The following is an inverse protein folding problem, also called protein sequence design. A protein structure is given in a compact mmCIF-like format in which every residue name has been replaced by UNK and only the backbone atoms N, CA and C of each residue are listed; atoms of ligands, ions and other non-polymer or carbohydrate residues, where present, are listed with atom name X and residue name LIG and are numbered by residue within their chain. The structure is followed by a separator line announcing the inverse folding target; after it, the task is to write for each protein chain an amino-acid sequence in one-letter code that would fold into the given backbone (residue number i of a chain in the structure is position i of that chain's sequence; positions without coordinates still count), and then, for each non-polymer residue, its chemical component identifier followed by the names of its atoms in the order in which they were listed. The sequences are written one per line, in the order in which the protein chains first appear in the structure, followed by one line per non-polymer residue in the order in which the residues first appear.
data_IF_764870390409
#
_entry.id   IF_764870390409
#
_cell.length_a   1.000
_cell.length_b   1.000
_cell.length_c   1.000
_cell.angle_alpha   90.00
_cell.angle_beta   90.00
_cell.angle_gamma   90.00
#
_symmetry.space_group_name_H-M   'P 1'
#
loop_
_entity.id
_entity.type
_entity.pdbx_description
1 polymer ?
#
# COMPACT_ATOMS: atom_id res chain seq x y z
N UNK A 1 -13.85 13.50 -8.85
CA UNK A 1 -12.66 14.66 -7.93
C UNK A 1 -11.41 14.00 -7.89
N UNK A 2 -10.15 14.46 -8.05
CA UNK A 2 -8.54 14.13 -7.85
C UNK A 2 -8.56 14.02 -6.32
N UNK A 3 -7.47 13.28 -6.35
CA UNK A 3 -7.30 13.86 -5.03
C UNK A 3 -4.98 14.33 -5.31
N UNK A 4 -4.67 15.06 -4.04
CA UNK A 4 -3.46 15.16 -4.09
C UNK A 4 -2.51 14.13 -3.45
N UNK A 5 -1.24 14.04 -4.11
CA UNK A 5 -0.50 13.04 -3.68
C UNK A 5 -0.32 12.79 -1.79
N UNK A 6 -0.42 13.92 -1.39
CA UNK A 6 0.08 14.16 -0.04
C UNK A 6 -1.34 13.26 0.85
N UNK A 7 -2.57 13.83 -0.22
CA UNK A 7 -3.37 12.84 0.64
C UNK A 7 -3.78 11.88 0.31
N UNK A 8 -4.23 11.12 -0.96
CA UNK A 8 -3.72 9.93 -1.00
C UNK A 8 -2.53 8.92 -0.22
N UNK A 9 -1.48 9.57 0.01
CA UNK A 9 -0.63 8.99 1.22
C UNK A 9 -0.92 8.64 2.19
N UNK A 10 -1.58 10.25 2.96
CA UNK A 10 -2.71 10.17 4.31
C UNK A 10 -3.80 8.85 4.50
N UNK A 11 -4.83 8.94 3.01
CA UNK A 11 -5.80 7.78 3.36
C UNK A 11 -4.75 6.00 3.24
N UNK A 12 -3.59 6.07 2.50
CA UNK A 12 -3.65 4.77 1.98
C UNK A 12 -2.79 4.66 3.59
N UNK A 13 -2.08 5.67 4.63
CA UNK A 13 -1.23 5.28 6.06
C UNK A 13 -2.67 5.13 7.01
N UNK A 14 -3.66 5.62 7.25
CA UNK A 14 -4.49 5.89 7.66
C UNK A 14 -5.68 4.07 7.62
N UNK A 15 -5.50 3.58 6.54
CA UNK A 15 -6.06 2.23 6.19
C UNK A 15 -5.03 1.62 6.98
N UNK A 16 -3.73 1.71 7.22
CA UNK A 16 -2.59 0.94 7.19
C UNK A 16 -3.28 0.76 8.93
N UNK A 17 -3.13 1.77 9.81
CA UNK A 17 -3.10 1.58 11.11
C UNK A 17 -4.76 0.86 11.71
N UNK A 18 -5.83 1.26 10.46
CA UNK A 18 -7.08 0.06 11.02
C UNK A 18 -7.18 -1.84 10.82
N UNK A 19 -5.65 -1.87 10.52
CA UNK A 19 -5.49 -2.96 8.78
C UNK A 19 -5.56 -4.20 10.37
N UNK A 20 -5.00 -3.98 11.60
CA UNK A 20 -5.08 -5.14 12.07
C UNK A 20 -6.70 -5.52 13.26
N UNK A 21 -7.58 -4.33 13.21
CA UNK A 21 -8.56 -4.42 13.56
C UNK A 21 -10.03 -5.46 12.68
N UNK A 22 -9.02 -5.52 11.67
CA UNK A 22 -9.61 -6.54 10.69
C UNK A 22 -10.16 -8.21 11.14
N UNK A 23 -10.63 -8.42 10.64
CA UNK A 23 -11.45 -9.87 11.15
C UNK A 23 -10.73 -10.50 9.96
N UNK A 24 -10.11 -11.25 10.95
CA UNK A 24 -9.01 -12.79 9.78
C UNK A 24 -9.82 -13.43 9.34
N UNK A 25 -9.25 -13.46 8.10
CA UNK A 25 -9.18 -13.68 6.41
C UNK A 25 -10.46 -12.89 5.57
N UNK A 26 -10.24 -11.43 6.02
CA UNK A 26 -11.25 -10.23 5.71
C UNK A 26 -10.36 -10.34 3.69
N UNK A 27 -11.29 -9.91 3.01
CA UNK A 27 -10.87 -9.11 1.69
C UNK A 27 -10.65 -7.98 1.69
N UNK A 28 -9.66 -7.29 1.17
CA UNK A 28 -9.64 -6.01 0.90
C UNK A 28 -9.48 -5.98 -0.79
N UNK A 29 -10.05 -4.88 -1.50
CA UNK A 29 -10.34 -4.72 -2.59
C UNK A 29 -10.09 -3.03 -3.11
N UNK A 30 -8.97 -2.80 -3.96
CA UNK A 30 -8.43 -1.70 -4.23
C UNK A 30 -7.60 -1.68 -5.45
N UNK A 31 -7.14 -0.73 -5.61
CA UNK A 31 -6.46 -0.25 -7.02
C UNK A 31 -4.96 -0.76 -6.78
N UNK A 32 -4.28 -1.14 -8.07
CA UNK A 32 -2.71 -1.41 -8.35
C UNK A 32 -1.87 -0.02 -7.86
N UNK A 33 -2.42 0.99 -8.06
CA UNK A 33 -1.65 2.18 -7.32
C UNK A 33 -1.85 2.61 -5.83
N UNK A 34 -3.05 2.32 -5.33
CA UNK A 34 -3.25 1.88 -3.91
C UNK A 34 -2.57 1.31 -3.18
N UNK A 35 -2.46 -0.33 -3.88
CA UNK A 35 -1.95 -1.55 -3.17
C UNK A 35 -0.36 -1.31 -3.57
N UNK A 36 0.38 -0.45 -3.96
CA UNK A 36 1.37 0.21 -4.90
C UNK A 36 2.15 1.21 -3.64
N UNK A 37 1.34 1.83 -2.97
CA UNK A 37 1.02 2.84 -1.66
C UNK A 37 1.22 2.07 -0.52
N UNK A 38 0.58 1.27 -0.63
CA UNK A 38 0.58 0.65 0.80
C UNK A 38 2.00 -0.25 1.01
N UNK A 39 2.43 -1.01 -0.10
CA UNK A 39 3.40 -1.52 0.04
C UNK A 39 4.94 -0.68 0.21
N UNK A 40 4.63 0.54 -0.64
CA UNK A 40 5.84 1.44 -0.31
C UNK A 40 6.01 1.79 1.15
N UNK A 41 4.69 2.04 1.46
CA UNK A 41 4.56 2.49 3.16
C UNK A 41 5.00 1.54 4.16
N UNK A 42 4.47 0.08 4.35
CA UNK A 42 5.07 -0.95 4.66
C UNK A 42 6.47 -1.28 4.87
N UNK A 43 6.77 -1.43 3.84
CA UNK A 43 8.83 -1.11 3.79
C UNK A 43 8.96 -0.03 4.33
N UNK A 44 8.32 1.07 5.13
CA UNK A 44 9.00 2.12 5.21
C UNK A 44 9.87 2.71 4.42
N UNK A 45 9.60 3.00 3.07
CA UNK A 45 10.25 3.67 2.19
C UNK A 45 9.81 5.01 1.92
N UNK A 46 8.30 5.42 2.64
CA UNK A 46 7.34 6.76 2.59
C UNK A 46 6.82 7.02 3.74
N UNK A 47 6.49 8.24 4.06
CA UNK A 47 5.73 8.81 4.94
C UNK A 47 4.19 9.87 4.76
N UNK A 48 3.37 9.28 5.86
CA UNK A 48 2.22 10.41 5.66
C UNK A 48 2.52 11.98 4.87
N UNK A 49 3.46 12.56 5.18
CA UNK A 49 3.64 13.56 4.83
C UNK A 49 5.15 13.68 3.51
N UNK A 50 4.72 13.34 2.64
CA UNK A 50 5.82 13.13 1.44
C UNK A 50 6.46 14.41 1.12
N UNK A 51 7.81 14.38 0.66
CA UNK A 51 8.27 15.25 -0.18
C UNK A 51 7.91 14.80 -1.31
N UNK A 52 8.70 16.72 -2.40
CA UNK A 52 8.63 16.24 -3.76
C UNK A 52 9.54 14.90 -4.28
N UNK A 53 10.71 14.46 -3.59
CA UNK A 53 11.71 13.09 -3.40
C UNK A 53 10.82 11.95 -3.30
N UNK A 54 10.03 12.12 -2.08
CA UNK A 54 9.97 10.64 -1.83
C UNK A 54 8.15 10.46 -3.13
N UNK A 55 8.14 11.15 -3.70
CA UNK A 55 7.02 11.18 -5.19
C UNK A 55 7.71 10.94 -6.29
N UNK A 56 8.70 11.41 -6.40
CA UNK A 56 9.40 10.92 -7.77
C UNK A 56 9.97 8.94 -7.38
N UNK A 57 10.52 8.72 -6.48
CA UNK A 57 10.66 8.00 -6.20
C UNK A 57 9.45 6.87 -6.20
N UNK A 58 8.37 7.30 -5.11
CA UNK A 58 7.21 6.04 -5.32
C UNK A 58 7.05 5.92 -7.22
N UNK A 59 6.95 6.85 -7.79
CA UNK A 59 6.38 7.08 -9.11
C UNK A 59 7.64 5.75 -9.61
N UNK A 60 8.74 5.90 -9.89
CA UNK A 60 9.68 5.04 -10.61
C UNK A 60 9.41 3.50 -10.13
N UNK A 61 8.91 3.45 -8.38
CA UNK A 61 8.37 2.49 -7.98
C UNK A 61 7.32 1.60 -8.51
N UNK A 62 6.67 2.47 -8.35
CA UNK A 62 5.43 2.21 -9.10
C UNK A 62 5.37 1.58 -10.50
N UNK A 63 6.61 2.55 -11.55
CA UNK A 63 6.67 1.85 -12.86
C UNK A 63 7.17 0.40 -13.30
N UNK A 64 7.78 -0.32 -12.27
CA UNK A 64 8.56 -0.82 -12.12
C UNK A 64 7.94 -2.12 -10.87
N UNK A 65 6.61 -1.95 -10.39
CA UNK A 65 5.98 -3.14 -9.99
C UNK A 65 5.08 -3.56 -10.63
N UNK A 66 5.23 -5.16 -11.18
CA UNK A 66 3.68 -5.21 -12.13
C UNK A 66 2.72 -6.29 -10.98
N UNK A 67 2.24 -4.73 -10.95
CA UNK A 67 0.33 -5.32 -10.60
C UNK A 67 -0.31 -5.45 -11.58
N UNK A 68 -0.63 -7.07 -12.04
CA UNK A 68 -1.65 -7.06 -13.05
C UNK A 68 -3.24 -6.92 -12.78
N UNK A 69 -4.01 -6.71 -13.21
CA UNK A 69 -5.30 -6.46 -12.87
C UNK A 69 -6.27 -8.09 -12.26
N UNK A 70 -6.29 -7.98 -11.33
CA UNK A 70 -6.97 -8.94 -10.62
C UNK A 70 -5.68 -9.81 -9.67
N UNK A 71 -4.53 -9.12 -9.47
CA UNK A 71 -3.82 -9.95 -9.02
C UNK A 71 -3.90 -10.12 -6.94
N UNK A 72 -3.46 -11.24 -7.03
CA UNK A 72 -3.71 -11.79 -5.66
C UNK A 72 -2.67 -11.56 -4.51
N UNK A 73 -2.77 -10.87 -3.64
CA UNK A 73 -1.86 -11.00 -2.37
C UNK A 73 -2.33 -11.37 -0.79
N UNK A 74 -1.12 -11.86 -0.04
CA UNK A 74 -1.70 -12.47 1.08
C UNK A 74 -1.11 -10.95 2.03
N UNK A 75 -1.98 -10.49 2.71
CA UNK A 75 -1.27 -9.72 4.12
C UNK A 75 -1.56 -10.50 5.14
N UNK A 76 -0.34 -10.67 6.00
CA UNK A 76 -0.06 -11.34 7.37
C UNK A 76 -0.03 -10.02 8.00
N UNK A 77 -0.90 -9.57 8.92
CA UNK A 77 -0.39 -8.92 10.27
C UNK A 77 -0.29 -9.33 11.92
N UNK A 78 0.50 -9.19 12.36
CA UNK A 78 0.81 -9.22 13.65
C UNK A 78 1.32 -7.72 14.67
N UNK A 79 0.97 -7.81 15.63
CA UNK A 79 1.27 -6.42 16.75
C UNK A 79 2.29 -5.21 15.91
N UNK A 80 3.53 -5.89 15.57
CA UNK A 80 4.36 -4.83 14.79
C UNK A 80 5.16 -5.18 13.81
N UNK A 81 4.50 -6.04 12.91
CA UNK A 81 4.96 -6.53 11.14
C UNK A 81 3.82 -6.80 10.50
N UNK A 82 3.63 -6.32 9.37
CA UNK A 82 3.02 -6.17 8.42
C UNK A 82 3.74 -7.41 7.21
N UNK A 83 3.72 -8.50 6.67
CA UNK A 83 4.28 -9.41 5.60
C UNK A 83 3.17 -9.77 4.75
N UNK A 84 4.02 -9.10 3.73
CA UNK A 84 3.10 -8.67 2.13
C UNK A 84 3.45 -9.66 1.23
N UNK A 85 2.65 -10.91 1.03
CA UNK A 85 3.06 -11.84 -0.19
C UNK A 85 2.58 -11.91 -1.41
N UNK A 86 3.04 -12.46 -2.69
CA UNK A 86 2.13 -12.14 -3.72
C UNK A 86 1.68 -13.64 -3.89
N UNK A 87 0.81 -14.04 -3.87
CA UNK A 87 0.04 -15.69 -4.29
C UNK A 87 -0.01 -15.79 -5.93
N UNK A 88 0.99 -16.56 -5.74
CA UNK A 88 1.40 -17.05 -7.23
C UNK A 88 0.27 -18.56 -7.41
N UNK A 89 -0.84 -18.39 -8.67
CA UNK A 89 -1.48 -19.56 -8.93
C UNK A 89 -1.04 -20.02 -9.79
#
# INVERSE_FOLDING_TARGET
MGETYTEFCGRVAEFTTELPSLKNRSIIIGHGMWFAQFLWQSLKFGNHQPTQENMQQFGNFFLHLPIANLAQFNIVVTNNHIAICKHFS
#
